data_IF_657848472723
#
_entry.id   IF_657848472723
#
_cell.length_a   1.000
_cell.length_b   1.000
_cell.length_c   1.000
_cell.angle_alpha   90.00
_cell.angle_beta   90.00
_cell.angle_gamma   90.00
#
_symmetry.space_group_name_H-M   'P 1'
#
loop_
_entity.id
_entity.type
_entity.pdbx_description
1 polymer ?
#
# COMPACT_ATOMS: atom_id res chain seq x y z
N UNK A 1 -26.00 -36.79 46.93
CA UNK A 1 -26.58 -35.67 47.24
C UNK A 1 -26.51 -35.20 45.88
N UNK A 2 -28.07 -34.61 45.62
CA UNK A 2 -28.20 -34.46 44.20
C UNK A 2 -27.95 -32.88 43.90
N UNK A 3 -26.97 -32.48 42.58
CA UNK A 3 -26.84 -31.50 42.16
C UNK A 3 -27.98 -30.41 42.70
N UNK A 4 -28.06 -29.19 43.34
CA UNK A 4 -28.28 -28.38 43.48
C UNK A 4 -28.63 -27.28 41.80
N UNK A 5 -29.18 -27.80 40.70
CA UNK A 5 -29.51 -26.76 39.69
C UNK A 5 -29.76 -25.74 40.10
N UNK A 6 -28.79 -24.88 40.25
CA UNK A 6 -29.45 -23.41 40.80
C UNK A 6 -30.13 -22.68 39.39
N UNK A 7 -31.16 -22.84 39.23
CA UNK A 7 -32.24 -21.57 38.63
C UNK A 7 -31.95 -20.55 38.62
N UNK A 8 -30.87 -20.12 37.46
CA UNK A 8 -30.45 -18.34 37.04
C UNK A 8 -32.31 -17.49 37.37
N UNK A 9 -32.02 -16.55 38.25
CA UNK A 9 -32.88 -15.52 38.69
C UNK A 9 -33.40 -14.99 36.98
N UNK A 10 -34.71 -14.57 37.08
CA UNK A 10 -34.77 -13.60 36.07
C UNK A 10 -33.55 -12.25 36.04
N UNK A 11 -33.72 -12.08 37.32
CA UNK A 11 -32.82 -10.68 37.21
C UNK A 11 -31.54 -10.91 37.20
N UNK A 12 -31.00 -12.27 37.53
CA UNK A 12 -29.42 -12.86 36.87
C UNK A 12 -29.34 -12.62 35.61
N UNK A 13 -30.65 -12.98 34.93
CA UNK A 13 -30.91 -12.92 33.24
C UNK A 13 -30.23 -11.40 32.54
N UNK A 14 -31.41 -10.57 33.45
CA UNK A 14 -31.80 -9.18 33.10
C UNK A 14 -30.12 -8.07 33.36
N UNK A 15 -29.39 -8.81 34.43
CA UNK A 15 -27.95 -8.53 34.63
C UNK A 15 -26.57 -8.70 33.58
N UNK A 16 -27.27 -10.23 32.92
CA UNK A 16 -26.31 -10.68 32.23
C UNK A 16 -26.75 -9.90 30.76
N UNK A 17 -27.92 -9.65 30.70
CA UNK A 17 -28.30 -9.01 29.63
C UNK A 17 -27.77 -8.10 29.32
N UNK A 18 -28.05 -7.23 30.60
CA UNK A 18 -27.17 -5.20 30.53
C UNK A 18 -25.25 -5.61 30.24
N UNK A 19 -24.82 -6.86 30.70
CA UNK A 19 -23.53 -6.65 30.94
C UNK A 19 -22.75 -7.10 28.98
N UNK A 20 -23.56 -7.82 28.46
CA UNK A 20 -23.57 -7.98 26.77
C UNK A 20 -23.94 -6.62 25.77
N UNK A 21 -25.17 -6.34 26.47
CA UNK A 21 -25.19 -4.33 25.62
C UNK A 21 -23.87 -3.65 25.83
N UNK A 22 -22.94 -3.43 27.13
CA UNK A 22 -22.33 -2.98 27.39
C UNK A 22 -20.71 -3.75 26.46
N UNK A 23 -21.24 -4.99 26.56
CA UNK A 23 -20.13 -5.28 25.54
C UNK A 23 -20.13 -5.58 24.32
N UNK A 24 -20.91 -5.32 23.64
CA UNK A 24 -21.09 -5.42 21.88
C UNK A 24 -20.87 -3.47 21.75
N UNK A 25 -21.37 -2.44 22.69
CA UNK A 25 -21.00 -1.39 22.57
C UNK A 25 -19.34 -1.13 22.61
N UNK A 26 -18.98 -1.70 23.53
CA UNK A 26 -17.37 -1.35 23.40
C UNK A 26 -17.13 -2.10 22.09
N UNK A 27 -17.33 -3.22 21.77
CA UNK A 27 -16.77 -4.29 21.09
C UNK A 27 -17.04 -3.07 19.17
N UNK A 28 -17.67 -2.67 18.70
CA UNK A 28 -18.81 -1.95 18.47
C UNK A 28 -17.43 -0.59 18.39
N UNK A 29 -17.19 -0.04 19.19
CA UNK A 29 -16.63 0.75 19.04
C UNK A 29 -15.19 0.90 19.17
N UNK A 30 -14.49 -0.28 19.49
CA UNK A 30 -13.33 -0.84 19.02
C UNK A 30 -13.22 -0.98 17.67
N UNK A 31 -14.34 -1.87 17.11
CA UNK A 31 -14.23 -1.80 15.86
C UNK A 31 -14.18 -0.85 14.90
N UNK A 32 -14.54 0.23 15.04
CA UNK A 32 -14.99 1.36 14.62
C UNK A 32 -13.67 2.30 14.38
N UNK A 33 -13.00 1.85 15.22
CA UNK A 33 -11.63 2.11 15.70
C UNK A 33 -10.36 1.86 15.20
N UNK A 34 -10.28 0.08 14.49
CA UNK A 34 -9.67 -0.44 14.19
C UNK A 34 -9.92 0.06 12.58
N UNK A 35 -10.94 0.26 12.25
CA UNK A 35 -11.26 0.34 10.78
C UNK A 35 -10.60 1.82 10.37
N UNK A 36 -10.89 2.59 11.23
CA UNK A 36 -10.19 4.24 10.75
C UNK A 36 -8.39 4.11 10.88
N UNK A 37 -8.00 3.85 11.81
CA UNK A 37 -6.89 3.03 11.65
C UNK A 37 -6.15 2.92 10.59
N UNK A 38 -7.00 1.88 9.82
CA UNK A 38 -7.05 0.64 8.49
C UNK A 38 -7.11 1.84 7.87
N UNK A 39 -7.78 2.80 7.13
CA UNK A 39 -8.11 3.66 6.12
C UNK A 39 -6.82 4.59 6.08
N UNK A 40 -6.51 4.86 7.68
CA UNK A 40 -5.08 6.17 7.60
C UNK A 40 -4.14 5.22 6.97
N UNK A 41 -3.44 3.40 7.48
CA UNK A 41 -2.64 2.95 6.47
C UNK A 41 -2.35 3.03 5.30
N UNK A 42 -4.12 2.72 5.07
CA UNK A 42 -4.27 2.81 3.27
C UNK A 42 -3.90 3.69 2.84
N UNK A 43 -4.01 5.35 3.08
CA UNK A 43 -3.82 6.54 2.23
C UNK A 43 -2.25 6.69 2.81
N UNK A 44 -1.81 6.39 3.76
CA UNK A 44 0.10 6.69 3.85
C UNK A 44 0.65 5.59 3.15
N UNK A 45 0.32 4.13 2.54
CA UNK A 45 0.64 3.71 1.90
C UNK A 45 0.66 3.88 0.66
N UNK A 46 -0.81 4.49 0.14
CA UNK A 46 -0.98 5.36 -1.48
C UNK A 46 -0.28 6.33 -1.66
N UNK A 47 -0.03 7.29 -0.58
CA UNK A 47 1.00 8.26 -0.56
C UNK A 47 2.48 7.85 -0.73
N UNK A 48 2.85 7.30 0.08
CA UNK A 48 4.31 6.34 -0.59
C UNK A 48 4.33 5.74 -2.20
N UNK A 49 3.48 5.13 -2.33
CA UNK A 49 3.29 4.54 -3.27
C UNK A 49 3.77 5.50 -4.94
N UNK A 50 2.50 6.56 -4.32
CA UNK A 50 3.01 7.91 -5.62
C UNK A 50 4.23 8.30 -5.52
N UNK A 51 4.34 8.93 -4.51
CA UNK A 51 5.76 9.90 -4.33
C UNK A 51 6.97 8.80 -4.97
N UNK A 52 6.74 7.50 -5.09
CA UNK A 52 7.92 6.33 -5.50
C UNK A 52 7.82 6.36 -7.28
N UNK A 53 6.50 6.36 -7.55
CA UNK A 53 6.21 6.28 -9.00
C UNK A 53 6.57 7.65 -9.20
N UNK A 54 6.52 8.52 -8.97
CA UNK A 54 6.86 10.05 -9.38
C UNK A 54 8.32 10.17 -9.30
N UNK A 55 9.25 9.86 -8.20
CA UNK A 55 10.22 9.67 -8.31
C UNK A 55 11.01 8.86 -9.95
N UNK A 56 10.53 7.46 -9.93
CA UNK A 56 10.48 6.67 -10.85
C UNK A 56 11.09 7.49 -12.59
N UNK A 57 9.52 8.31 -12.38
CA UNK A 57 9.13 8.70 -13.79
C UNK A 57 10.09 9.74 -13.93
N UNK A 58 10.24 10.96 -12.94
CA UNK A 58 11.33 11.71 -13.18
C UNK A 58 12.62 11.67 -13.42
N UNK A 59 13.11 10.21 -12.79
CA UNK A 59 14.64 9.63 -13.11
C UNK A 59 14.32 9.12 -14.81
N UNK A 60 13.62 8.68 -14.65
CA UNK A 60 13.59 8.17 -16.36
C UNK A 60 13.39 9.28 -17.31
N UNK A 61 12.57 10.53 -17.13
CA UNK A 61 12.80 11.32 -18.14
C UNK A 61 13.93 12.24 -17.86
N UNK A 62 14.42 12.36 -16.82
CA UNK A 62 15.69 12.88 -16.52
C UNK A 62 15.56 14.33 -16.32
N UNK A 63 14.35 14.71 -16.12
CA UNK A 63 14.38 16.58 -16.12
C UNK A 63 14.01 16.51 -14.58
N UNK A 64 13.58 17.88 -13.89
CA UNK A 64 13.45 18.42 -12.95
C UNK A 64 11.26 17.80 -12.48
N UNK A 65 10.82 17.40 -11.36
CA UNK A 65 9.47 17.36 -11.07
C UNK A 65 8.70 18.55 -11.34
N UNK A 66 9.37 20.20 -11.55
CA UNK A 66 8.76 21.05 -12.23
C UNK A 66 8.47 21.24 -13.53
N UNK A 67 9.71 20.88 -14.63
CA UNK A 67 9.53 20.76 -15.59
C UNK A 67 8.85 19.29 -16.59
N UNK A 68 8.35 19.04 -15.66
CA UNK A 68 7.14 17.83 -16.23
C UNK A 68 6.25 18.28 -16.40
N UNK A 69 5.61 18.44 -17.79
CA UNK A 69 4.44 18.57 -18.83
C UNK A 69 3.77 17.39 -18.54
N UNK A 70 2.49 17.37 -17.34
CA UNK A 70 1.59 16.55 -17.33
C UNK A 70 0.49 16.08 -18.50
N UNK A 71 0.42 17.03 -19.28
CA UNK A 71 -0.78 16.90 -20.62
C UNK A 71 -0.36 15.75 -21.76
N UNK A 72 1.31 16.65 -21.94
CA UNK A 72 1.78 15.51 -22.81
C UNK A 72 2.46 14.13 -22.24
N UNK A 73 2.77 14.47 -21.02
CA UNK A 73 3.56 12.69 -20.66
C UNK A 73 2.17 12.11 -20.40
N UNK A 74 1.06 12.69 -20.42
CA UNK A 74 -0.44 11.56 -20.50
C UNK A 74 -0.45 11.24 -21.83
N UNK A 75 -0.52 12.27 -22.90
CA UNK A 75 -0.65 11.75 -24.37
C UNK A 75 0.74 10.57 -24.94
N UNK A 76 1.48 10.75 -23.87
CA UNK A 76 2.66 10.11 -24.31
C UNK A 76 2.29 8.94 -23.64
N UNK A 77 1.57 8.30 -22.71
CA UNK A 77 1.81 7.20 -21.80
C UNK A 77 0.80 6.51 -22.76
N UNK A 78 -0.46 7.23 -22.65
CA UNK A 78 -1.54 6.75 -24.05
C UNK A 78 -1.16 6.12 -25.35
N UNK A 79 -0.08 6.64 -26.11
CA UNK A 79 0.38 6.41 -26.70
C UNK A 79 1.24 5.48 -27.19
N UNK A 80 2.14 5.16 -25.99
CA UNK A 80 2.93 4.02 -25.74
C UNK A 80 2.00 2.61 -25.13
N UNK A 81 0.63 3.12 -24.72
CA UNK A 81 -0.16 1.70 -24.60
C UNK A 81 -0.97 1.28 -25.03
N UNK A 82 -1.03 2.11 -26.41
CA UNK A 82 -2.05 1.78 -27.23
C UNK A 82 -1.68 -0.03 -28.29
N UNK A 83 -2.74 -0.79 -27.90
CA UNK A 83 -2.93 -2.03 -28.47
C UNK A 83 -2.61 -3.20 -27.39
N UNK A 84 -1.70 -2.89 -26.48
CA UNK A 84 -1.03 -4.09 -25.48
C UNK A 84 -1.02 -3.34 -24.33
N UNK A 85 -1.64 -3.72 -23.03
CA UNK A 85 -1.20 -3.61 -21.77
C UNK A 85 -0.07 -4.70 -21.10
N UNK A 86 0.89 -4.29 -20.68
CA UNK A 86 1.94 -5.24 -20.80
C UNK A 86 0.94 -5.68 -19.40
N UNK A 87 1.44 -7.42 -19.01
CA UNK A 87 0.64 -7.46 -17.81
C UNK A 87 1.13 -7.23 -16.55
N UNK A 88 1.37 -6.21 -16.34
CA UNK A 88 1.79 -5.20 -14.86
C UNK A 88 0.52 -5.40 -13.72
N UNK A 89 -0.70 -6.01 -14.15
CA UNK A 89 -1.66 -5.19 -13.02
C UNK A 89 -1.77 -6.61 -12.42
N UNK A 90 -1.64 -6.66 -10.96
CA UNK A 90 -1.65 -7.91 -10.22
C UNK A 90 -3.00 -7.58 -9.47
N UNK A 91 -4.03 -8.51 -9.78
CA UNK A 91 -5.45 -8.70 -9.40
C UNK A 91 -5.57 -8.54 -7.69
N UNK A 92 -6.42 -8.45 -7.24
CA UNK A 92 -6.78 -8.86 -5.78
C UNK A 92 -5.75 -8.94 -4.77
N UNK A 93 -4.12 -7.49 -4.80
CA UNK A 93 -3.39 -7.24 -3.50
C UNK A 93 -4.23 -6.36 -2.82
N UNK A 94 -3.43 -7.09 -1.46
CA UNK A 94 -4.25 -5.86 -0.44
C UNK A 94 -3.35 -4.69 -0.84
N UNK A 95 -3.59 -3.89 0.05
CA UNK A 95 -2.35 -2.41 0.20
C UNK A 95 -1.43 -2.75 1.17
N UNK A 96 -0.98 -3.66 1.88
CA UNK A 96 -0.20 -4.24 2.50
C UNK A 96 0.55 -4.91 1.45
N UNK A 97 0.39 -5.57 0.82
CA UNK A 97 1.22 -6.26 0.13
C UNK A 97 1.74 -5.50 -1.25
N UNK A 98 1.17 -3.95 -1.70
CA UNK A 98 1.48 -3.67 -2.31
C UNK A 98 2.47 -2.64 -1.88
N UNK A 99 2.58 -1.89 -0.35
CA UNK A 99 3.55 -1.51 0.09
C UNK A 99 4.44 -2.37 0.24
N UNK A 100 4.75 -3.56 0.76
CA UNK A 100 6.01 -4.44 1.23
C UNK A 100 6.90 -4.25 -0.26
N UNK A 101 5.79 -4.70 -1.87
CA UNK A 101 6.60 -5.11 -2.99
C UNK A 101 7.82 -3.35 -2.98
N UNK A 102 6.28 -1.92 -2.71
CA UNK A 102 7.17 -0.69 -2.93
C UNK A 102 8.11 -0.75 -2.00
N UNK A 103 8.37 -0.83 -0.75
CA UNK A 103 9.49 -0.78 0.29
C UNK A 103 10.51 -1.87 -0.25
N UNK A 104 10.03 -2.90 -0.61
CA UNK A 104 11.40 -3.96 -1.58
C UNK A 104 11.87 -3.72 -3.01
N UNK A 105 11.14 -2.61 -3.39
CA UNK A 105 12.07 -2.24 -4.45
C UNK A 105 12.92 -0.68 -4.09
N UNK A 106 11.95 0.00 -3.14
CA UNK A 106 12.97 1.20 -3.10
C UNK A 106 14.13 1.03 -2.01
N UNK A 107 14.73 -0.39 -1.51
CA UNK A 107 15.71 -1.03 -1.16
C UNK A 107 16.69 -1.57 -1.82
N UNK A 108 16.29 -1.90 -3.41
CA UNK A 108 17.30 -2.34 -4.52
C UNK A 108 18.08 -1.74 -4.57
N UNK A 109 19.39 -1.73 -4.48
CA UNK A 109 20.43 -0.45 -4.94
C UNK A 109 20.13 -0.11 -6.89
N UNK A 110 20.64 1.03 -7.08
CA UNK A 110 20.14 1.39 -8.14
C UNK A 110 21.01 0.78 -9.03
N UNK A 111 20.64 0.21 -9.92
CA UNK A 111 21.15 -0.73 -11.21
C UNK A 111 22.20 0.65 -11.87
N UNK A 112 23.85 0.07 -11.27
CA UNK A 112 24.59 0.63 -11.76
C UNK A 112 24.70 0.83 -13.30
N UNK A 113 24.89 1.34 -13.47
CA UNK A 113 24.41 2.49 -14.90
C UNK A 113 26.22 1.58 -15.75
N UNK A 114 26.15 1.00 -16.40
CA UNK A 114 27.35 0.42 -17.11
C UNK A 114 27.95 1.62 -17.99
N UNK A 115 28.61 2.32 -17.52
CA UNK A 115 28.88 3.49 -17.69
C UNK A 115 31.11 2.75 -17.56
N UNK A 116 31.25 1.49 -18.00
CA UNK A 116 32.30 1.12 -18.96
C UNK A 116 32.67 1.61 -20.28
N UNK A 117 32.73 2.83 -20.25
CA UNK A 117 33.10 3.57 -21.07
C UNK A 117 34.82 2.92 -21.66
N UNK A 118 34.64 2.66 -22.85
CA UNK A 118 35.27 2.48 -23.79
C UNK A 118 36.58 3.42 -24.00
N UNK A 119 37.69 3.65 -23.30
CA UNK A 119 38.66 4.46 -22.94
C UNK A 119 39.27 3.56 -24.13
N UNK A 120 38.88 3.85 -25.20
CA UNK A 120 39.98 3.22 -26.39
C UNK A 120 41.81 3.74 -26.77
N UNK A 121 42.39 2.86 -25.96
CA UNK A 121 44.07 3.14 -26.19
C UNK A 121 44.01 2.76 -27.85
N UNK A 122 43.69 2.63 -29.24
CA UNK A 122 44.79 2.80 -30.09
C UNK A 122 45.72 4.13 -30.00
N UNK A 123 47.00 3.54 -30.07
CA UNK A 123 48.44 3.56 -30.18
C UNK A 123 48.66 5.13 -30.95
N UNK A 124 50.19 5.50 -30.60
CA UNK A 124 51.65 4.82 -31.01
C UNK A 124 52.59 4.64 -30.45
N UNK A 125 53.12 3.59 -30.75
CA UNK A 125 55.26 3.86 -30.93
C UNK A 125 55.01 2.58 -31.55
#
# INVERSE_FOLDING_TARGET
MRERTFMATISDYDEKIEKKKDEIVRLEARRKALLRKERERERKWKTAFQNTIGEIVVQAVGCGWQELDLELFQAWLEEAIDGSQPPVVLSGSAPEDAKKRCDAFRRKPPARRRTDMEDGASNPQ
#
